data_IF_225401471286
#
_entry.id   IF_225401471286
#
_cell.length_a   1.000
_cell.length_b   1.000
_cell.length_c   1.000
_cell.angle_alpha   90.00
_cell.angle_beta   90.00
_cell.angle_gamma   90.00
#
_symmetry.space_group_name_H-M   'P 1'
#
loop_
_entity.id
_entity.type
_entity.pdbx_description
1 polymer ?
#
# COMPACT_ATOMS: atom_id res chain seq x y z
N UNK A 1 -42.05 -20.67 20.69
CA UNK A 1 -41.39 -19.60 20.28
C UNK A 1 -40.11 -18.74 20.72
N UNK A 2 -39.48 -18.42 20.09
CA UNK A 2 -37.72 -18.28 20.31
C UNK A 2 -37.14 -18.44 19.36
N UNK A 3 -37.06 -19.51 18.54
CA UNK A 3 -36.13 -19.40 17.33
C UNK A 3 -35.05 -18.24 16.25
N UNK A 4 -36.06 -17.55 16.20
CA UNK A 4 -35.37 -16.20 14.94
C UNK A 4 -34.40 -15.40 15.72
N UNK A 5 -34.00 -15.49 16.90
CA UNK A 5 -32.98 -14.60 17.86
C UNK A 5 -32.10 -15.04 17.32
N UNK A 6 -31.38 -16.53 17.12
CA UNK A 6 -30.28 -17.23 17.34
C UNK A 6 -30.07 -17.16 15.88
N UNK A 7 -30.55 -16.71 15.02
CA UNK A 7 -29.95 -16.44 13.46
C UNK A 7 -29.56 -15.26 13.38
N UNK A 8 -30.42 -14.43 14.32
CA UNK A 8 -29.82 -12.96 14.51
C UNK A 8 -28.29 -12.78 15.16
N UNK A 9 -28.17 -13.47 16.16
CA UNK A 9 -26.85 -13.43 16.29
C UNK A 9 -26.05 -13.75 15.67
N UNK A 10 -25.96 -15.09 15.10
CA UNK A 10 -25.28 -15.70 13.92
C UNK A 10 -24.86 -14.75 12.79
N UNK A 11 -25.57 -13.99 12.24
CA UNK A 11 -25.37 -13.05 11.23
C UNK A 11 -24.49 -12.18 11.17
N UNK A 12 -24.33 -11.38 12.87
CA UNK A 12 -23.73 -10.41 13.34
C UNK A 12 -22.44 -10.93 13.45
N UNK A 13 -21.79 -11.66 14.16
CA UNK A 13 -20.55 -12.39 14.03
C UNK A 13 -19.59 -12.46 13.16
N UNK A 14 -20.14 -12.56 11.71
CA UNK A 14 -19.67 -12.86 10.74
C UNK A 14 -19.21 -11.87 10.23
N UNK A 15 -19.98 -10.59 10.25
CA UNK A 15 -19.80 -9.40 9.58
C UNK A 15 -18.62 -8.70 10.33
N UNK A 16 -18.29 -9.18 11.30
CA UNK A 16 -17.37 -8.14 12.16
C UNK A 16 -15.87 -8.71 11.60
N UNK A 17 -15.69 -10.06 10.71
CA UNK A 17 -14.49 -10.02 10.04
C UNK A 17 -13.64 -9.77 9.15
N UNK A 18 -14.39 -8.76 8.58
CA UNK A 18 -14.02 -8.35 7.20
C UNK A 18 -12.99 -6.64 7.51
N UNK A 19 -12.92 -6.50 8.88
CA UNK A 19 -12.53 -4.65 8.87
C UNK A 19 -10.88 -4.70 8.92
N UNK A 20 -10.48 -6.08 9.45
CA UNK A 20 -8.67 -6.11 9.55
C UNK A 20 -8.01 -6.06 7.69
N UNK A 21 -8.37 -5.20 7.41
CA UNK A 21 -7.34 -4.93 5.51
C UNK A 21 -6.08 -4.30 6.50
N UNK A 22 -5.17 -4.12 6.73
CA UNK A 22 -4.01 -3.47 6.89
C UNK A 22 -3.96 -1.91 5.99
N UNK A 23 -4.14 -1.38 5.90
CA UNK A 23 -4.10 -0.58 4.18
C UNK A 23 -2.50 -0.45 4.41
N UNK A 24 -1.94 -0.56 3.33
CA UNK A 24 -0.77 -0.39 2.30
C UNK A 24 0.00 1.26 3.47
N UNK A 25 1.36 0.86 3.89
CA UNK A 25 1.98 2.33 4.51
C UNK A 25 1.75 3.21 3.85
N UNK A 26 1.62 4.49 3.93
CA UNK A 26 1.53 5.50 3.02
C UNK A 26 2.77 6.33 2.49
N UNK A 27 3.14 6.55 1.25
CA UNK A 27 4.37 6.68 0.65
C UNK A 27 5.15 8.63 1.74
N UNK A 28 6.34 8.75 1.51
CA UNK A 28 6.63 9.72 2.53
C UNK A 28 7.40 10.25 2.02
N UNK A 29 6.91 11.72 1.77
CA UNK A 29 8.24 12.34 1.26
C UNK A 29 9.47 12.50 1.99
N UNK A 30 10.57 12.85 1.33
CA UNK A 30 11.79 13.07 1.10
C UNK A 30 12.47 14.87 1.47
N UNK A 31 12.88 14.48 -0.36
CA UNK A 31 12.83 16.10 -0.36
C UNK A 31 13.28 16.25 -2.08
N UNK A 32 13.33 17.35 -2.36
CA UNK A 32 12.98 17.76 -4.04
C UNK A 32 12.08 16.97 -4.78
N UNK A 33 11.22 16.43 -4.61
CA UNK A 33 10.40 15.24 -4.93
C UNK A 33 10.31 14.30 -5.53
N UNK A 34 11.40 13.38 -4.09
CA UNK A 34 11.10 12.14 -4.25
C UNK A 34 10.63 11.83 -3.04
N UNK A 35 10.01 10.41 -2.86
CA UNK A 35 8.80 9.88 -2.56
C UNK A 35 9.49 8.40 -1.78
N UNK A 36 8.99 8.11 -1.33
CA UNK A 36 9.69 6.54 -0.65
C UNK A 36 8.71 5.84 0.33
N UNK A 37 8.41 4.53 -0.28
CA UNK A 37 7.63 3.70 0.77
C UNK A 37 8.35 2.24 1.04
N UNK A 38 7.75 1.78 1.98
CA UNK A 38 8.57 0.66 2.56
C UNK A 38 7.28 -0.35 3.08
N UNK A 39 7.25 -1.42 2.37
CA UNK A 39 6.51 -1.93 1.99
C UNK A 39 6.40 -3.66 2.29
N UNK A 40 6.03 -4.03 3.64
CA UNK A 40 6.70 -5.24 3.92
C UNK A 40 7.74 -5.54 5.31
N UNK A 41 7.95 -4.22 5.48
CA UNK A 41 9.32 -4.09 6.69
C UNK A 41 11.28 -4.10 6.01
N UNK A 42 11.51 -5.10 7.37
CA UNK A 42 12.76 -5.27 6.78
C UNK A 42 13.30 -6.43 6.04
N UNK A 43 12.04 -7.50 5.13
CA UNK A 43 12.22 -8.21 4.04
C UNK A 43 11.16 -7.71 2.98
N UNK A 44 10.46 -6.34 3.63
CA UNK A 44 9.52 -6.05 1.96
C UNK A 44 10.42 -5.25 1.17
N UNK A 45 9.33 -4.54 0.28
CA UNK A 45 9.95 -3.99 -1.11
C UNK A 45 9.88 -2.72 -0.71
N UNK A 46 11.24 -2.23 -1.06
CA UNK A 46 11.35 -0.09 -1.15
C UNK A 46 10.91 0.03 -2.41
N UNK A 47 10.35 1.39 -2.44
CA UNK A 47 10.04 1.80 -3.69
C UNK A 47 10.29 3.18 -3.58
N UNK A 48 11.08 3.78 -4.43
CA UNK A 48 11.48 5.36 -4.45
C UNK A 48 11.05 5.71 -5.62
N UNK A 49 10.05 6.76 -5.82
CA UNK A 49 9.67 7.97 -7.14
C UNK A 49 10.12 9.33 -6.85
N UNK A 50 10.50 9.52 -7.92
CA UNK A 50 11.12 11.30 -7.93
C UNK A 50 10.65 11.48 -9.15
N UNK A 51 9.80 12.50 -8.64
CA UNK A 51 8.38 13.29 -9.58
C UNK A 51 8.85 14.45 -10.30
N UNK A 52 10.26 14.85 -10.27
CA UNK A 52 11.25 15.78 -10.81
C UNK A 52 11.54 15.08 -12.27
N UNK A 53 12.35 13.94 -12.32
CA UNK A 53 13.10 13.30 -13.44
C UNK A 53 11.74 12.37 -13.68
N UNK A 54 10.70 12.10 -13.07
CA UNK A 54 9.71 11.26 -13.48
C UNK A 54 9.93 9.66 -13.42
N UNK A 55 10.94 9.33 -12.43
CA UNK A 55 11.31 7.86 -12.31
C UNK A 55 11.25 7.20 -10.85
N UNK A 56 10.80 5.91 -11.29
CA UNK A 56 10.49 5.12 -10.10
C UNK A 56 11.77 3.70 -10.12
N UNK A 57 11.70 3.53 -9.11
CA UNK A 57 12.76 2.38 -8.64
C UNK A 57 12.07 1.52 -7.47
N UNK A 58 12.26 0.31 -7.25
CA UNK A 58 12.59 -0.73 -6.33
C UNK A 58 13.33 -1.13 -5.90
N UNK A 59 13.64 -1.90 -4.89
CA UNK A 59 14.80 -2.16 -3.75
C UNK A 59 13.92 -3.46 -2.93
N UNK A 60 14.60 -4.19 -3.16
CA UNK A 60 14.17 -5.80 -2.07
C UNK A 60 14.99 -5.18 -0.74
N UNK A 61 14.02 -5.09 0.95
CA UNK A 61 14.93 -5.34 1.95
C UNK A 61 15.16 -3.74 2.24
N UNK A 62 15.10 -2.73 1.49
CA UNK A 62 15.25 -1.51 1.51
C UNK A 62 17.17 -0.60 1.63
N UNK A 63 17.59 -1.88 1.37
CA UNK A 63 18.67 -1.36 0.91
C UNK A 63 20.08 -2.31 -0.24
N UNK A 64 19.20 -3.59 -0.96
CA UNK A 64 19.54 -3.72 -2.01
C UNK A 64 19.86 -2.74 -2.97
N UNK A 65 20.49 -3.24 -3.95
CA UNK A 65 20.22 -2.70 -5.78
C UNK A 65 18.58 -2.02 -5.81
N UNK A 66 19.43 -0.88 -6.69
CA UNK A 66 17.73 0.07 -6.97
C UNK A 66 17.54 -0.72 -8.47
N UNK A 67 16.18 -1.09 -8.87
CA UNK A 67 16.15 -1.36 -10.11
C UNK A 67 15.10 -0.28 -10.71
N UNK A 68 15.24 0.23 -11.45
CA UNK A 68 14.04 1.38 -12.22
C UNK A 68 12.92 0.30 -12.64
N UNK A 69 11.66 0.81 -12.67
CA UNK A 69 10.48 0.50 -13.05
C UNK A 69 9.85 1.19 -13.37
N UNK A 70 9.27 0.69 -14.57
CA UNK A 70 7.51 1.55 -15.11
C UNK A 70 6.89 1.78 -13.94
N UNK A 71 6.89 3.42 -13.56
CA UNK A 71 5.83 4.06 -12.73
C UNK A 71 4.20 4.08 -12.87
N UNK A 72 3.45 3.44 -14.17
CA UNK A 72 2.72 3.22 -14.55
C UNK A 72 2.16 1.63 -13.21
N UNK A 73 3.31 1.16 -13.14
CA UNK A 73 3.00 -0.29 -12.18
C UNK A 73 2.63 0.51 -11.19
N UNK A 74 3.07 1.28 -10.48
CA UNK A 74 3.10 2.49 -8.83
C UNK A 74 1.92 2.67 -9.20
N UNK A 75 1.47 3.92 -10.39
CA UNK A 75 0.35 5.02 -10.85
C UNK A 75 -0.63 3.75 -10.27
N UNK A 76 -1.15 2.39 -10.79
CA UNK A 76 -1.99 1.95 -10.43
C UNK A 76 -2.37 1.68 -9.21
N UNK A 77 -1.78 2.15 -7.86
CA UNK A 77 -1.60 1.45 -6.75
C UNK A 77 -2.80 2.72 -5.81
N UNK A 78 -3.42 2.45 -5.22
CA UNK A 78 -3.97 3.79 -4.53
C UNK A 78 -3.58 4.82 -4.03
N UNK A 79 -2.49 4.16 -2.83
CA UNK A 79 -1.21 5.19 -2.19
C UNK A 79 -0.50 6.11 -3.19
N UNK A 80 -0.47 5.76 -5.13
CA UNK A 80 0.68 6.03 -5.28
C UNK A 80 -0.37 7.47 -6.18
N UNK A 81 -0.95 7.17 -6.05
CA UNK A 81 -2.50 8.03 -7.94
C UNK A 81 -2.19 9.37 -7.19
N UNK A 82 -1.99 9.84 -5.76
CA UNK A 82 -1.48 11.48 -5.37
C UNK A 82 -0.70 12.04 -5.84
N UNK A 83 0.52 10.79 -5.77
CA UNK A 83 1.73 11.15 -6.51
C UNK A 83 2.66 11.75 -7.47
N UNK A 84 1.90 10.28 -8.44
CA UNK A 84 2.21 9.96 -9.89
C UNK A 84 0.87 10.49 -10.35
N UNK A 85 0.93 11.65 -10.86
CA UNK A 85 -0.46 12.70 -11.58
C UNK A 85 0.15 12.87 -13.21
N UNK A 86 1.44 12.73 -13.40
CA UNK A 86 1.62 12.08 -15.44
C UNK A 86 1.27 10.69 -15.71
#
# INVERSE_FOLDING_TARGET
>A
MNKPIIYLLLSMFIFSSTLLSASEPKPTKRSNGVYTQNVGGKSGLFYLVDTVTTLCFVSPGGGAALTEINCQLLKNRAVWKEIITW
#
